data_IF_141054738292
#
_entry.id   IF_141054738292
#
_cell.length_a   1.000
_cell.length_b   1.000
_cell.length_c   1.000
_cell.angle_alpha   90.00
_cell.angle_beta   90.00
_cell.angle_gamma   90.00
#
_symmetry.space_group_name_H-M   'P 1'
#
loop_
_entity.id
_entity.type
_entity.pdbx_description
1 polymer ?
#
# COMPACT_ATOMS: atom_id res chain seq x y z
N UNK A 1 -8.60 -1.54 -26.04
CA UNK A 1 -7.39 -0.38 -25.13
C UNK A 1 -7.92 -1.63 -23.37
N UNK A 2 -6.56 -1.30 -23.69
CA UNK A 2 -5.73 -1.87 -22.07
C UNK A 2 -6.58 -0.55 -20.92
N UNK A 3 -7.39 -0.98 -20.33
CA UNK A 3 -7.87 0.02 -19.08
C UNK A 3 -6.87 -0.61 -17.91
N UNK A 4 -6.17 0.60 -17.23
CA UNK A 4 -5.55 -0.35 -16.09
C UNK A 4 -6.56 0.29 -14.70
N UNK A 5 -6.63 -0.63 -13.91
CA UNK A 5 -7.24 -0.63 -12.82
C UNK A 5 -6.68 -0.23 -11.44
N UNK A 6 -5.67 -0.73 -11.34
CA UNK A 6 -4.53 -0.20 -10.37
C UNK A 6 -4.16 1.22 -10.62
N UNK A 7 -3.90 1.93 -9.37
CA UNK A 7 -3.47 3.31 -8.99
C UNK A 7 -2.32 3.35 -8.61
N UNK A 8 -1.04 3.26 -9.41
CA UNK A 8 0.57 3.42 -8.53
C UNK A 8 0.82 4.87 -8.83
N UNK A 9 -0.12 5.71 -8.73
CA UNK A 9 0.37 7.16 -8.14
C UNK A 9 0.16 7.71 -6.55
N UNK A 10 0.00 8.49 -5.75
CA UNK A 10 0.19 8.69 -4.67
C UNK A 10 -1.27 9.32 -4.78
N UNK A 11 -2.46 8.75 -3.62
CA UNK A 11 -3.69 9.01 -3.53
C UNK A 11 -4.08 8.71 -1.96
N UNK A 12 -3.59 9.50 -1.09
CA UNK A 12 -3.62 9.79 -0.32
C UNK A 12 -4.29 10.73 0.31
N UNK A 13 -5.79 10.47 0.80
CA UNK A 13 -6.57 11.67 1.44
C UNK A 13 -8.02 11.51 1.71
N UNK A 14 -8.95 11.89 2.57
CA UNK A 14 -9.94 11.66 2.47
C UNK A 14 -10.96 12.10 1.60
N UNK A 15 -11.77 11.49 0.94
CA UNK A 15 -13.04 12.45 0.02
C UNK A 15 -13.43 13.39 1.04
N UNK A 16 -13.25 14.76 0.31
CA UNK A 16 -13.96 15.97 0.48
C UNK A 16 -13.70 16.82 1.40
N UNK A 17 -11.72 15.97 1.89
CA UNK A 17 -11.03 16.48 2.76
C UNK A 17 -10.00 17.92 1.74
N UNK A 18 -10.21 19.05 2.26
CA UNK A 18 -8.69 19.76 1.77
C UNK A 18 -7.67 20.44 2.53
N UNK A 19 -6.12 19.04 2.57
CA UNK A 19 -5.11 19.43 3.17
C UNK A 19 -4.25 20.51 2.97
N UNK A 20 -3.63 21.26 3.54
CA UNK A 20 -2.92 22.17 3.55
C UNK A 20 -1.62 22.03 2.26
N UNK A 21 -1.09 20.88 2.55
CA UNK A 21 -0.17 20.23 2.01
C UNK A 21 -0.40 19.02 1.60
N UNK A 22 -0.15 18.55 -0.17
CA UNK A 22 -0.62 17.43 -0.82
C UNK A 22 -0.08 16.25 -0.11
N UNK A 23 1.32 16.38 0.86
CA UNK A 23 1.98 15.37 1.02
C UNK A 23 1.35 14.89 2.86
N UNK A 24 0.62 15.31 3.02
CA UNK A 24 0.69 15.42 4.99
C UNK A 24 -0.34 14.18 4.96
N UNK A 25 -1.53 13.86 3.97
CA UNK A 25 -2.17 12.37 4.02
C UNK A 25 -1.10 11.43 4.38
N UNK A 26 -0.24 11.49 3.17
CA UNK A 26 0.81 10.06 3.23
C UNK A 26 1.80 10.24 4.51
N UNK A 27 2.12 11.14 4.75
CA UNK A 27 3.13 11.33 6.13
C UNK A 27 2.38 10.63 7.33
N UNK A 28 1.58 11.31 7.27
CA UNK A 28 0.54 10.63 8.79
C UNK A 28 0.18 9.63 8.71
N UNK A 29 0.06 8.51 7.27
CA UNK A 29 -0.40 7.30 7.17
C UNK A 29 1.07 6.24 7.24
N UNK A 30 2.03 7.11 6.89
CA UNK A 30 3.88 6.21 6.94
C UNK A 30 3.92 6.21 8.64
N UNK A 31 3.81 7.30 9.41
CA UNK A 31 4.05 7.40 10.84
C UNK A 31 3.20 6.08 11.62
N UNK A 32 2.08 6.27 10.81
CA UNK A 32 1.17 5.18 11.75
C UNK A 32 1.69 3.82 11.33
N UNK A 33 1.90 3.37 10.30
CA UNK A 33 2.74 2.36 9.92
C UNK A 33 4.12 1.98 10.68
N UNK A 34 4.92 3.06 10.39
CA UNK A 34 6.08 2.60 10.95
C UNK A 34 5.75 2.20 12.85
N UNK A 35 4.87 3.43 13.40
CA UNK A 35 4.46 3.06 14.61
C UNK A 35 3.64 1.80 14.92
N UNK A 36 3.05 1.55 13.86
CA UNK A 36 2.50 -0.12 14.05
C UNK A 36 3.26 -1.70 14.32
N UNK A 37 4.60 -1.22 13.76
CA UNK A 37 6.10 -1.41 13.62
C UNK A 37 6.74 -2.28 15.22
N UNK A 38 6.62 -0.78 16.30
CA UNK A 38 7.25 -1.11 16.78
C UNK A 38 7.32 -2.07 17.95
N UNK A 39 8.07 -2.04 18.88
CA UNK A 39 8.27 -3.42 19.76
C UNK A 39 8.11 -4.70 19.08
N UNK A 40 7.80 -4.31 17.98
CA UNK A 40 7.27 -6.14 17.37
C UNK A 40 8.87 -6.58 16.91
N UNK A 41 9.27 -8.08 16.81
CA UNK A 41 10.16 -9.32 15.93
C UNK A 41 9.84 -8.66 14.49
N UNK A 42 10.76 -9.14 13.97
CA UNK A 42 10.83 -9.23 12.40
C UNK A 42 10.06 -10.15 11.56
N UNK A 43 9.60 -11.16 12.75
CA UNK A 43 8.29 -12.52 12.27
C UNK A 43 7.18 -11.89 12.77
N UNK A 44 7.75 -11.05 13.47
CA UNK A 44 5.46 -10.38 14.01
C UNK A 44 5.78 -9.36 13.03
N UNK A 45 6.40 -8.42 12.89
CA UNK A 45 7.07 -7.44 11.65
C UNK A 45 6.17 -7.82 9.97
N UNK A 46 6.71 -9.24 10.07
CA UNK A 46 6.33 -9.79 8.64
C UNK A 46 4.57 -10.23 8.76
N UNK A 47 4.43 -10.74 9.89
CA UNK A 47 2.89 -11.50 9.89
C UNK A 47 1.99 -9.96 10.21
N UNK A 48 2.69 -8.71 10.66
CA UNK A 48 1.50 -7.71 10.47
C UNK A 48 1.13 -7.34 9.15
N UNK A 49 2.30 -7.11 8.48
CA UNK A 49 2.18 -6.87 6.65
C UNK A 49 1.59 -7.71 6.14
N UNK A 50 1.37 -9.00 6.27
CA UNK A 50 0.62 -9.75 5.39
C UNK A 50 -0.70 -9.96 5.93
N UNK A 51 -0.95 -9.87 7.32
CA UNK A 51 -2.28 -9.50 7.73
C UNK A 51 -2.84 -7.93 7.17
N UNK A 52 -2.17 -7.39 7.03
CA UNK A 52 -2.53 -5.93 6.28
C UNK A 52 -3.25 -6.07 5.43
N UNK A 53 -1.90 -6.59 4.28
CA UNK A 53 -2.05 -6.72 2.94
C UNK A 53 -3.45 -7.79 2.96
N UNK A 54 -3.88 -8.54 3.18
CA UNK A 54 -4.86 -9.33 3.20
C UNK A 54 -6.64 -8.21 3.30
N UNK A 55 -6.43 -8.12 4.44
CA UNK A 55 -7.43 -6.30 5.04
C UNK A 55 -7.72 -5.61 3.97
N UNK A 56 -6.70 -5.38 3.20
CA UNK A 56 -6.64 -4.32 2.17
C UNK A 56 -7.05 -5.15 0.92
N UNK A 57 -6.45 -6.14 0.80
CA UNK A 57 -7.00 -7.14 -0.87
C UNK A 57 -8.59 -7.37 -0.55
N UNK A 58 -9.34 -8.11 0.71
CA UNK A 58 -10.43 -7.36 1.13
C UNK A 58 -11.39 -6.31 1.20
N UNK A 59 -10.49 -5.55 1.09
CA UNK A 59 -11.85 -4.13 1.44
C UNK A 59 -11.60 -3.51 -0.29
N UNK A 60 -10.60 -3.99 -1.25
CA UNK A 60 -10.34 -3.52 -2.77
C UNK A 60 -11.45 -4.41 -2.98
N UNK A 61 -11.38 -5.47 -3.42
CA UNK A 61 -12.70 -6.88 -3.76
C UNK A 61 -12.17 -6.67 -5.44
N UNK A 62 -12.06 -5.85 -5.96
CA UNK A 62 -11.59 -5.90 -7.64
C UNK A 62 -10.22 -6.63 -7.95
N UNK A 63 -10.56 -7.85 -8.35
CA UNK A 63 -9.39 -8.79 -8.57
C UNK A 63 -8.47 -8.53 -9.82
N UNK A 64 -9.03 -7.44 -10.54
CA UNK A 64 -8.54 -7.00 -11.80
C UNK A 64 -7.40 -6.05 -11.37
N UNK A 65 -7.75 -5.63 -9.81
CA UNK A 65 -6.78 -4.46 -9.36
C UNK A 65 -5.77 -5.45 -8.74
N UNK A 66 -6.26 -6.38 -7.97
CA UNK A 66 -5.12 -7.24 -7.30
C UNK A 66 -4.05 -7.92 -8.18
N UNK A 67 -4.69 -8.31 -9.40
CA UNK A 67 -3.96 -9.30 -10.52
C UNK A 67 -3.18 -8.29 -10.84
N UNK A 68 -3.07 -7.09 -11.11
CA UNK A 68 -2.30 -5.77 -11.61
C UNK A 68 -1.13 -5.15 -10.46
N UNK A 69 -1.57 -5.11 -9.15
CA UNK A 69 -1.17 -5.08 -8.18
C UNK A 69 0.41 -6.05 -8.00
N UNK A 70 -0.20 -7.46 -8.01
CA UNK A 70 0.96 -8.67 -8.01
C UNK A 70 2.20 -8.45 -8.98
N UNK A 71 1.61 -7.98 -10.05
CA UNK A 71 2.32 -7.90 -11.17
C UNK A 71 3.51 -7.00 -10.90
N UNK A 72 3.02 -5.87 -10.74
CA UNK A 72 4.06 -4.37 -10.49
C UNK A 72 4.77 -5.02 -9.19
N UNK A 73 4.74 -5.26 -8.22
CA UNK A 73 5.33 -5.54 -6.95
C UNK A 73 5.99 -6.89 -7.48
N UNK A 74 6.01 -7.95 -7.89
CA UNK A 74 6.80 -8.62 -8.64
C UNK A 74 8.41 -8.11 -9.42
N UNK A 75 7.63 -7.55 -11.07
CA UNK A 75 8.76 -6.60 -11.22
C UNK A 75 9.89 -5.76 -10.35
N UNK A 76 8.75 -5.38 -9.43
CA UNK A 76 9.84 -4.08 -9.01
C UNK A 76 11.22 -4.99 -7.66
N UNK A 77 10.25 -6.14 -7.29
CA UNK A 77 11.87 -7.15 -7.19
C UNK A 77 12.56 -7.62 -7.63
N UNK A 78 12.36 -7.65 -8.77
CA UNK A 78 13.20 -8.47 -10.25
C UNK A 78 14.01 -7.07 -10.40
N UNK A 79 13.49 -5.56 -10.54
CA UNK A 79 14.50 -4.58 -10.85
C UNK A 79 15.66 -4.20 -9.73
N UNK A 80 15.08 -5.05 -8.95
CA UNK A 80 16.11 -4.52 -6.99
C UNK A 80 17.19 -5.16 -7.18
N UNK A 81 17.28 -6.65 -7.71
CA UNK A 81 18.00 -7.74 -7.95
C UNK A 81 19.41 -6.85 -8.36
N UNK A 82 21.00 -7.18 -7.61
CA UNK A 82 22.20 -6.29 -7.89
C UNK A 82 22.51 -7.19 -9.17
#
# INVERSE_FOLDING_TARGET
>A
MNTTHLNTRPNFGVPGERYRHPYMPGDAFYDRLVSAHRDLSDAQSEMLNARLVLLLANHIGDLRVLDEAIAVARDGVEQVRP
#
